data_IF_704165566917
#
_entry.id   IF_704165566917
#
_cell.length_a   1.000
_cell.length_b   1.000
_cell.length_c   1.000
_cell.angle_alpha   90.00
_cell.angle_beta   90.00
_cell.angle_gamma   90.00
#
_symmetry.space_group_name_H-M   'P 1'
#
loop_
_entity.id
_entity.type
_entity.pdbx_description
1 polymer ?
#
# COMPACT_ATOMS: atom_id res chain seq x y z
N UNK A 1 -1.95 13.93 11.62
CA UNK A 1 -1.64 12.13 11.87
C UNK A 1 -1.55 11.69 10.97
N UNK A 2 -0.58 10.60 11.45
CA UNK A 2 0.03 9.47 9.74
C UNK A 2 -0.51 7.95 9.77
N UNK A 3 -0.44 7.25 8.96
CA UNK A 3 -1.63 6.17 8.82
C UNK A 3 -0.27 5.59 8.03
N UNK A 4 -0.35 3.97 8.00
CA UNK A 4 0.48 2.92 7.61
C UNK A 4 -0.84 2.18 6.73
N UNK A 5 -0.71 1.97 5.64
CA UNK A 5 -1.60 1.24 4.89
C UNK A 5 -0.32 -0.08 4.87
N UNK A 6 -0.95 -1.67 4.63
CA UNK A 6 -0.27 -2.35 4.04
C UNK A 6 -1.19 -3.41 2.65
N UNK A 7 -0.70 -3.30 2.30
CA UNK A 7 -1.16 -4.20 0.48
C UNK A 7 0.13 -5.54 0.52
N UNK A 8 -0.73 -6.21 -0.01
CA UNK A 8 -0.26 -7.93 -0.40
C UNK A 8 -0.45 -7.89 -2.01
N UNK A 9 0.47 -8.28 -3.00
CA UNK A 9 0.29 -8.25 -4.53
C UNK A 9 0.34 -9.88 -4.37
N UNK A 10 -0.42 -10.48 -5.80
CA UNK A 10 -0.22 -11.80 -5.67
C UNK A 10 1.39 -12.12 -6.77
N UNK A 11 1.71 -10.67 -7.30
CA UNK A 11 3.16 -10.86 -8.37
C UNK A 11 3.79 -9.93 -7.67
N UNK A 12 5.22 -10.17 -8.35
CA UNK A 12 6.41 -8.96 -8.13
C UNK A 12 6.03 -7.94 -9.06
N UNK A 13 5.50 -7.87 -10.15
CA UNK A 13 5.08 -7.28 -11.23
C UNK A 13 4.06 -6.29 -10.81
N UNK A 14 3.22 -6.87 -10.48
CA UNK A 14 1.32 -5.97 -9.75
C UNK A 14 2.60 -5.55 -8.59
N UNK A 15 3.06 -5.56 -7.70
CA UNK A 15 3.75 -4.75 -6.56
C UNK A 15 5.00 -3.64 -7.56
N UNK A 16 5.88 -4.06 -8.11
CA UNK A 16 6.86 -3.41 -8.98
C UNK A 16 5.93 -1.87 -9.65
N UNK A 17 4.84 -2.34 -10.26
CA UNK A 17 4.01 -1.27 -10.63
C UNK A 17 3.12 -0.34 -9.96
N UNK A 18 2.91 -1.31 -8.73
CA UNK A 18 2.62 0.06 -7.86
C UNK A 18 3.22 0.88 -6.81
N UNK A 19 4.72 0.49 -7.18
CA UNK A 19 6.04 1.09 -6.10
C UNK A 19 6.46 2.26 -7.68
N UNK A 20 6.05 1.99 -8.71
CA UNK A 20 6.14 3.19 -10.06
C UNK A 20 5.05 3.94 -9.60
N UNK A 21 3.56 3.64 -9.39
CA UNK A 21 2.37 4.55 -9.40
C UNK A 21 2.98 5.67 -8.10
N UNK A 22 3.28 4.90 -7.24
CA UNK A 22 3.85 5.84 -5.87
C UNK A 22 4.99 6.72 -6.14
N UNK A 23 5.64 6.39 -6.66
CA UNK A 23 6.91 6.78 -7.11
C UNK A 23 6.49 8.25 -7.87
N UNK A 24 5.84 8.01 -8.89
CA UNK A 24 4.96 9.33 -9.75
C UNK A 24 4.07 9.85 -9.19
N UNK A 25 3.09 9.45 -8.41
CA UNK A 25 2.20 10.35 -6.85
C UNK A 25 3.54 11.31 -6.16
N UNK A 26 4.43 11.38 -6.43
CA UNK A 26 5.53 12.13 -5.27
C UNK A 26 6.06 11.18 -4.01
N UNK A 27 5.57 10.61 -3.91
CA UNK A 27 5.98 9.18 -2.46
C UNK A 27 7.09 8.55 -2.42
N UNK A 28 8.26 9.92 -1.86
CA UNK A 28 9.47 9.17 -1.28
C UNK A 28 9.57 7.51 -0.57
N UNK A 29 10.46 6.74 -1.26
CA UNK A 29 10.80 5.30 -0.88
C UNK A 29 11.07 5.29 0.54
N UNK A 30 11.47 6.70 1.25
CA UNK A 30 11.47 6.82 3.01
C UNK A 30 10.53 6.17 3.59
N UNK A 31 8.95 6.59 2.74
CA UNK A 31 7.76 6.36 3.14
C UNK A 31 7.12 5.22 2.85
N UNK A 32 7.72 4.31 2.03
CA UNK A 32 7.06 3.10 2.10
C UNK A 32 8.65 1.89 1.84
N UNK A 33 7.50 0.81 2.53
CA UNK A 33 8.69 -0.55 2.36
C UNK A 33 8.04 -1.42 1.65
N UNK A 34 9.25 -2.43 0.92
CA UNK A 34 8.80 -3.12 -0.04
C UNK A 34 9.31 -4.31 0.36
N UNK A 35 8.41 -5.82 0.86
CA UNK A 35 9.18 -6.88 1.40
C UNK A 35 9.06 -8.10 0.08
N UNK A 36 9.63 -8.18 -0.59
CA UNK A 36 9.70 -8.81 -1.66
C UNK A 36 9.72 -10.38 -1.03
N UNK A 37 9.89 -11.14 -0.19
CA UNK A 37 9.58 -12.17 -0.43
C UNK A 37 8.24 -12.38 0.39
N UNK A 38 7.34 -11.94 0.55
CA UNK A 38 6.02 -12.09 0.78
C UNK A 38 4.99 -10.99 -0.32
N UNK A 39 5.81 -10.39 -1.37
CA UNK A 39 5.11 -8.94 -2.19
C UNK A 39 4.33 -8.34 -1.77
N UNK A 40 4.67 -7.93 -0.32
CA UNK A 40 3.88 -6.67 0.46
C UNK A 40 4.78 -5.23 -0.12
N UNK A 41 3.72 -4.29 0.26
CA UNK A 41 4.28 -3.02 0.84
C UNK A 41 3.24 -2.41 0.98
N UNK A 42 4.30 -1.76 2.47
CA UNK A 42 3.98 -1.35 3.79
C UNK A 42 3.96 0.21 3.10
N UNK A 43 2.64 1.21 3.19
CA UNK A 43 3.38 2.83 3.17
C UNK A 43 2.50 3.50 4.38
N UNK A 44 3.53 4.28 4.59
CA UNK A 44 3.28 5.13 5.89
C UNK A 44 3.36 6.83 5.44
N UNK A 45 2.05 7.52 4.83
CA UNK A 45 1.69 8.52 4.53
C UNK A 45 0.57 9.49 5.54
N UNK A 46 0.26 10.94 5.21
CA UNK A 46 -0.46 11.48 6.34
C UNK A 46 -2.06 10.96 5.74
N UNK A 47 -2.83 11.56 6.74
CA UNK A 47 -4.14 10.26 7.20
C UNK A 47 -5.00 10.98 5.70
N UNK A 48 -4.39 12.47 5.35
CA UNK A 48 -5.56 13.63 4.09
C UNK A 48 -5.47 12.66 3.12
N UNK A 49 -4.08 12.38 2.93
CA UNK A 49 -3.78 11.57 1.28
C UNK A 49 -4.15 9.59 0.91
N UNK A 50 -4.34 9.38 2.59
CA UNK A 50 -4.78 8.15 2.77
C UNK A 50 -5.74 7.37 1.43
N UNK A 51 -6.53 8.41 1.36
CA UNK A 51 -7.50 7.85 0.20
C UNK A 51 -7.26 7.62 -0.94
N UNK A 52 -6.61 8.48 -1.55
CA UNK A 52 -5.59 8.73 -2.78
C UNK A 52 -4.85 7.87 -3.34
N UNK A 53 -3.94 7.36 -1.85
CA UNK A 53 -3.18 6.57 -2.23
C UNK A 53 -3.28 4.99 -2.03
N UNK A 54 -4.59 5.13 -1.51
CA UNK A 54 -5.28 3.53 -1.98
C UNK A 54 -5.61 3.55 -2.77
N UNK A 55 -6.30 4.31 -3.67
CA UNK A 55 -6.95 4.07 -5.22
C UNK A 55 -6.07 3.83 -5.63
N UNK A 56 -4.82 4.35 -5.76
CA UNK A 56 -3.22 3.70 -6.64
C UNK A 56 -2.83 2.48 -6.36
N UNK A 57 -2.92 2.51 -5.06
CA UNK A 57 -2.31 0.93 -4.79
C UNK A 57 -3.57 -0.36 -5.25
N UNK A 58 -5.17 -0.08 -5.56
CA UNK A 58 -5.94 -0.48 -5.71
C UNK A 58 -5.88 -1.03 -7.37
N UNK A 59 -5.45 0.00 -7.97
CA UNK A 59 -5.79 -0.26 -9.39
C UNK A 59 -4.85 -1.25 -9.95
N UNK A 60 -3.70 -1.92 -9.21
CA UNK A 60 -2.96 -3.16 -9.41
C UNK A 60 -3.47 -4.03 -8.77
N UNK A 61 -5.10 -4.93 -8.20
CA UNK A 61 -5.62 -5.29 -7.89
C UNK A 61 -4.89 -6.44 -6.72
N UNK A 62 -4.87 -5.68 -5.72
CA UNK A 62 -3.48 -6.73 -4.71
C UNK A 62 -4.45 -7.46 -4.29
N UNK A 63 -3.97 -8.98 -3.51
CA UNK A 63 -4.35 -9.85 -2.68
C UNK A 63 -5.51 -9.63 -2.23
N UNK A 64 -6.75 -9.29 -2.18
CA UNK A 64 -7.56 -8.82 -0.97
C UNK A 64 -7.53 -10.35 0.02
N UNK A 65 -6.99 -9.77 1.45
CA UNK A 65 -7.17 -11.19 2.26
C UNK A 65 -8.69 -11.06 2.63
N UNK A 66 -9.51 -11.94 2.56
CA UNK A 66 -11.34 -12.34 2.85
C UNK A 66 -11.82 -12.01 4.22
N UNK A 67 -12.22 -11.39 4.14
CA UNK A 67 -13.41 -10.84 5.17
C UNK A 67 -13.59 -9.15 5.23
N UNK A 68 -14.20 -8.28 4.73
CA UNK A 68 -14.92 -7.26 5.20
C UNK A 68 -13.98 -6.00 5.41
N UNK A 69 -12.65 -6.30 5.70
CA UNK A 69 -11.85 -5.41 6.17
C UNK A 69 -10.36 -5.32 5.14
N UNK A 70 -10.37 -4.53 4.05
CA UNK A 70 -9.27 -4.06 3.38
C UNK A 70 -8.08 -4.09 3.97
N UNK A 71 -7.98 -3.44 5.34
CA UNK A 71 -7.09 -3.27 6.30
C UNK A 71 -6.62 -3.40 7.04
N UNK A 72 -6.30 -4.34 7.54
CA UNK A 72 -5.46 -5.14 8.77
C UNK A 72 -4.74 -4.29 9.24
N UNK A 73 -4.93 -2.94 9.78
CA UNK A 73 -4.30 -2.12 10.61
C UNK A 73 -4.70 -0.54 11.12
N UNK A 74 -6.35 -1.68 11.50
CA UNK A 74 -6.97 -0.45 12.37
C UNK A 74 -6.69 0.01 13.66
N UNK A 75 -5.71 0.46 13.91
CA UNK A 75 -5.66 1.69 15.10
C UNK A 75 -5.96 0.70 16.48
N UNK A 76 -5.02 0.26 17.05
CA UNK A 76 -4.81 -0.36 18.17
C UNK A 76 -4.02 0.70 19.25
N UNK A 77 -4.82 1.98 19.38
CA UNK A 77 -4.54 2.74 20.77
C UNK A 77 -3.57 2.19 21.51
#
# INVERSE_FOLDING_TARGET
>A
MNTTLTVAYSSAESLKKAVDDLIGAGIHQEQFRVTQSNLKLKVTTPKAIEPEIRELLERHHPIQHGHGCKYCDYLSI
#
